data_IF_406826590762
#
_entry.id   IF_406826590762
#
_cell.length_a   1.000
_cell.length_b   1.000
_cell.length_c   1.000
_cell.angle_alpha   90.00
_cell.angle_beta   90.00
_cell.angle_gamma   90.00
#
_symmetry.space_group_name_H-M   'P 1'
#
loop_
_entity.id
_entity.type
_entity.pdbx_description
1 polymer ?
#
# COMPACT_ATOMS: atom_id res chain seq x y z
N UNK A 1 18.51 -10.72 -11.61
CA UNK A 1 17.17 -11.09 -11.07
C UNK A 1 16.05 -10.26 -11.75
N UNK A 2 16.03 -10.55 -12.83
CA UNK A 2 14.63 -9.88 -13.86
C UNK A 2 13.75 -9.68 -12.41
N UNK A 3 13.17 -8.44 -11.93
CA UNK A 3 12.05 -8.30 -11.01
C UNK A 3 10.88 -8.74 -12.44
N UNK A 4 10.15 -9.69 -11.92
CA UNK A 4 8.67 -10.18 -12.57
C UNK A 4 7.57 -9.17 -11.94
N UNK A 5 7.25 -7.68 -12.78
CA UNK A 5 6.22 -7.01 -12.52
C UNK A 5 4.87 -7.30 -13.31
N UNK A 6 3.99 -6.38 -13.06
CA UNK A 6 3.17 -6.26 -14.24
C UNK A 6 3.76 -5.57 -15.93
N UNK A 7 3.22 -5.78 -16.51
CA UNK A 7 4.59 -5.15 -17.82
C UNK A 7 4.67 -3.84 -18.15
N UNK A 8 3.08 -3.19 -17.48
CA UNK A 8 2.91 -1.55 -17.37
C UNK A 8 3.47 -0.60 -16.61
N UNK A 9 4.38 -1.74 -15.25
CA UNK A 9 5.05 -1.11 -14.84
C UNK A 9 6.91 -1.21 -15.17
N UNK A 10 7.42 -2.17 -15.35
CA UNK A 10 8.52 -2.58 -15.77
C UNK A 10 9.07 -1.80 -16.09
N UNK A 11 8.37 -0.86 -17.89
CA UNK A 11 8.91 0.38 -18.11
C UNK A 11 8.96 1.25 -17.43
N UNK A 12 7.85 1.78 -16.45
CA UNK A 12 8.36 3.12 -15.51
C UNK A 12 9.77 2.80 -14.84
N UNK A 13 9.59 1.71 -14.43
CA UNK A 13 10.74 1.18 -12.96
C UNK A 13 11.73 0.65 -13.59
N UNK A 14 12.42 1.11 -14.93
CA UNK A 14 13.68 0.06 -15.16
C UNK A 14 15.01 0.52 -14.75
N UNK A 15 14.58 1.92 -14.61
CA UNK A 15 15.48 2.98 -14.76
C UNK A 15 16.10 2.84 -12.96
N UNK A 16 14.86 2.70 -12.07
CA UNK A 16 14.59 1.96 -10.69
C UNK A 16 15.33 0.63 -10.35
N UNK A 17 15.08 -0.18 -11.19
CA UNK A 17 15.62 -1.36 -11.26
C UNK A 17 17.23 -1.49 -11.10
N UNK A 18 17.60 -1.18 -12.14
CA UNK A 18 18.97 -0.67 -12.51
C UNK A 18 19.47 0.23 -11.87
N UNK A 19 19.36 0.65 -10.76
CA UNK A 19 19.71 1.90 -9.89
C UNK A 19 20.77 0.95 -9.13
N UNK A 20 22.20 1.10 -8.59
CA UNK A 20 23.00 0.49 -7.39
C UNK A 20 22.15 0.46 -6.42
N UNK A 21 21.69 1.11 -6.11
CA UNK A 21 21.00 1.20 -4.76
C UNK A 21 19.87 -0.08 -4.76
N UNK A 22 18.81 -0.25 -5.41
CA UNK A 22 18.29 -1.61 -6.10
C UNK A 22 18.92 -3.18 -6.02
N UNK A 23 20.29 -2.22 -6.47
CA UNK A 23 20.69 -4.18 -6.68
C UNK A 23 21.80 -4.45 -5.18
N UNK A 24 22.15 -3.47 -4.53
CA UNK A 24 22.29 -3.72 -2.75
C UNK A 24 20.99 -4.43 -2.16
N UNK A 25 19.88 -3.62 -2.38
CA UNK A 25 18.81 -3.99 -1.84
C UNK A 25 18.26 -5.20 -2.65
N UNK A 26 18.66 -5.61 -3.31
CA UNK A 26 18.00 -7.13 -3.75
C UNK A 26 18.85 -8.03 -3.41
N UNK A 27 20.31 -7.98 -3.23
CA UNK A 27 21.06 -9.11 -2.19
C UNK A 27 20.99 -8.95 -0.99
N UNK A 28 20.78 -7.89 -0.36
CA UNK A 28 20.13 -7.67 1.03
C UNK A 28 19.20 -8.98 1.33
N UNK A 29 17.67 -8.51 0.47
CA UNK A 29 16.34 -9.36 0.76
C UNK A 29 16.93 -10.76 0.35
N UNK A 30 17.44 -11.37 -0.59
CA UNK A 30 17.68 -12.55 -0.72
C UNK A 30 18.56 -13.54 0.40
N UNK A 31 19.83 -12.16 1.08
CA UNK A 31 20.19 -13.37 1.99
C UNK A 31 19.18 -13.38 3.13
N UNK A 32 18.64 -12.20 3.08
CA UNK A 32 17.43 -12.22 4.35
C UNK A 32 16.24 -13.62 3.98
N UNK A 33 16.36 -13.96 3.17
CA UNK A 33 15.14 -14.95 2.53
C UNK A 33 15.94 -16.66 2.71
N UNK A 34 17.31 -16.32 2.36
CA UNK A 34 17.92 -17.95 2.62
C UNK A 34 17.98 -17.97 4.52
N UNK A 35 18.66 -16.98 4.92
CA UNK A 35 18.90 -17.08 6.78
C UNK A 35 18.03 -17.07 7.46
N UNK A 36 16.63 -16.44 7.18
CA UNK A 36 15.66 -16.18 7.86
C UNK A 36 14.16 -16.25 7.31
N UNK A 37 13.11 -16.89 8.24
CA UNK A 37 11.43 -16.68 7.98
C UNK A 37 11.68 -14.95 7.61
N UNK A 38 11.10 -15.06 6.54
CA UNK A 38 10.41 -13.62 5.56
C UNK A 38 9.31 -13.77 5.31
N UNK A 39 8.63 -12.32 4.83
CA UNK A 39 7.24 -12.34 4.91
C UNK A 39 7.22 -11.12 3.54
N UNK A 40 6.15 -10.72 2.87
CA UNK A 40 5.39 -12.20 2.12
C UNK A 40 6.52 -12.85 1.46
N UNK A 41 5.79 -14.21 1.21
CA UNK A 41 6.53 -15.45 0.39
C UNK A 41 7.51 -14.48 -0.58
N UNK A 42 8.34 -14.95 -1.54
CA UNK A 42 9.53 -14.02 -2.18
C UNK A 42 8.71 -14.00 -3.53
N UNK A 43 7.70 -14.72 -3.91
CA UNK A 43 6.47 -14.55 -5.38
C UNK A 43 5.87 -13.34 -5.16
N UNK A 44 5.53 -13.06 -3.80
CA UNK A 44 4.58 -12.27 -3.57
C UNK A 44 4.95 -10.72 -3.34
N UNK A 45 5.95 -10.61 -2.98
CA UNK A 45 6.44 -9.07 -3.10
C UNK A 45 6.27 -7.72 -3.46
N UNK A 46 6.11 -8.36 -4.64
CA UNK A 46 5.69 -7.05 -5.91
C UNK A 46 4.24 -7.39 -6.37
N UNK A 47 3.45 -7.84 -4.99
CA UNK A 47 1.95 -8.64 -5.95
C UNK A 47 1.44 -7.24 -6.07
N UNK A 48 1.54 -6.10 -5.26
CA UNK A 48 0.75 -4.37 -5.19
C UNK A 48 0.95 -4.09 -6.35
N UNK A 49 1.65 -4.74 -7.44
CA UNK A 49 2.33 -4.26 -8.61
C UNK A 49 1.44 -4.92 -9.74
N UNK A 50 1.43 -6.14 -9.58
CA UNK A 50 0.80 -6.74 -10.08
C UNK A 50 -1.00 -7.23 -10.24
N UNK A 51 -1.33 -6.93 -9.02
CA UNK A 51 -2.85 -6.77 -8.76
C UNK A 51 -3.07 -5.35 -9.24
N UNK A 52 -2.64 -4.38 -9.68
CA UNK A 52 -2.91 -2.97 -9.87
C UNK A 52 -1.81 -2.51 -10.93
N UNK A 53 -2.38 -2.38 -12.18
CA UNK A 53 -1.34 -2.51 -13.26
C UNK A 53 -1.36 -0.87 -13.47
N UNK A 54 -0.31 -0.19 -13.36
CA UNK A 54 0.12 1.28 -13.35
C UNK A 54 -1.24 1.71 -14.12
N UNK A 55 -1.53 1.87 -15.52
CA UNK A 55 -2.82 2.35 -16.44
C UNK A 55 -4.02 2.28 -15.74
N UNK A 56 -4.14 1.16 -14.63
CA UNK A 56 -5.16 1.31 -13.81
C UNK A 56 -5.15 2.37 -12.68
N UNK A 57 -4.36 2.54 -12.23
CA UNK A 57 -3.89 3.15 -10.80
C UNK A 57 -4.65 4.90 -10.66
N UNK A 58 -5.67 4.72 -9.48
CA UNK A 58 -6.82 5.70 -9.42
C UNK A 58 -6.54 6.39 -7.94
N UNK A 59 -6.18 5.63 -6.83
CA UNK A 59 -5.98 5.06 -5.53
C UNK A 59 -4.30 4.57 -4.93
N UNK A 60 -3.54 4.92 -4.45
CA UNK A 60 -2.61 4.48 -3.91
C UNK A 60 -2.51 4.83 -2.33
N UNK A 61 -3.13 3.86 -1.52
CA UNK A 61 -2.94 3.47 -0.30
C UNK A 61 -1.56 3.13 0.49
N UNK A 62 -0.94 3.64 1.08
CA UNK A 62 0.65 3.81 1.65
C UNK A 62 0.03 3.13 3.21
N UNK A 63 0.88 1.70 3.03
CA UNK A 63 1.37 0.94 4.03
C UNK A 63 2.62 1.33 4.74
N UNK A 64 3.22 0.73 6.16
CA UNK A 64 4.52 1.01 6.04
C UNK A 64 5.21 -0.39 5.63
N UNK A 65 5.17 -1.49 6.52
CA UNK A 65 5.95 -2.75 5.94
C UNK A 65 4.61 -3.63 6.00
N UNK A 66 5.19 -4.89 5.69
CA UNK A 66 3.93 -5.66 6.09
C UNK A 66 3.72 -6.64 7.01
N UNK A 67 2.64 -6.72 7.41
CA UNK A 67 2.57 -7.93 8.83
C UNK A 67 3.58 -9.11 8.71
N UNK A 68 3.88 -9.08 9.98
CA UNK A 68 4.95 -9.99 10.09
C UNK A 68 4.79 -11.15 10.74
N UNK A 69 3.45 -11.63 10.85
CA UNK A 69 3.14 -13.06 11.46
C UNK A 69 2.65 -13.86 10.31
N UNK A 70 2.77 -15.31 10.43
CA UNK A 70 2.59 -16.38 9.52
C UNK A 70 1.58 -16.65 8.97
N UNK A 71 1.12 -16.32 7.44
CA UNK A 71 -0.12 -16.38 6.80
C UNK A 71 -0.70 -14.94 6.74
N UNK A 72 -0.18 -13.91 7.25
CA UNK A 72 -0.98 -12.86 7.12
C UNK A 72 -0.15 -11.73 5.77
N UNK A 73 1.15 -11.72 5.36
CA UNK A 73 1.24 -10.94 4.57
C UNK A 73 1.30 -11.62 2.94
N UNK A 74 0.72 -10.85 1.88
CA UNK A 74 0.54 -11.65 0.62
C UNK A 74 1.23 -10.13 -0.36
N UNK A 75 1.80 -9.62 -0.18
CA UNK A 75 2.00 -8.26 -0.95
C UNK A 75 1.32 -7.07 -0.67
N UNK A 76 0.19 -7.03 -0.66
CA UNK A 76 -0.56 -5.41 -0.51
C UNK A 76 -0.89 -5.28 0.95
N UNK A 77 -0.94 -3.95 0.81
CA UNK A 77 -0.86 -3.30 2.18
C UNK A 77 -2.19 -3.36 3.07
N UNK A 78 -2.16 -3.39 3.99
CA UNK A 78 -3.29 -3.77 5.37
C UNK A 78 -4.38 -5.05 4.97
N UNK A 79 -3.78 -5.78 3.82
CA UNK A 79 -4.27 -7.01 3.46
C UNK A 79 -4.01 -8.58 3.84
N UNK A 80 -5.00 -9.13 4.42
CA UNK A 80 -4.67 -10.58 4.51
C UNK A 80 -5.42 -11.61 3.82
N UNK A 81 -4.28 -12.46 3.41
CA UNK A 81 -5.75 -13.94 2.82
C UNK A 81 -6.91 -14.04 3.65
N UNK A 82 -7.93 -14.91 2.45
CA UNK A 82 -8.74 -14.98 3.18
C UNK A 82 -8.67 -16.67 3.92
N UNK A 83 -9.89 -16.00 5.10
CA UNK A 83 -9.71 -17.02 6.30
C UNK A 83 -8.56 -16.38 7.33
N UNK A 84 -7.90 -15.64 7.37
CA UNK A 84 -6.80 -14.96 8.70
C UNK A 84 -7.69 -14.19 8.89
N UNK A 85 -7.43 -14.23 10.59
CA UNK A 85 -8.16 -13.04 11.28
C UNK A 85 -7.86 -11.62 10.70
N UNK A 86 -8.53 -10.73 10.91
CA UNK A 86 -8.44 -9.53 10.69
C UNK A 86 -7.48 -8.79 11.86
N UNK A 87 -6.16 -8.33 11.48
CA UNK A 87 -5.40 -7.91 12.40
C UNK A 87 -5.96 -6.48 12.66
N UNK A 88 -5.38 -5.71 13.93
CA UNK A 88 -6.16 -4.41 14.60
C UNK A 88 -6.30 -3.59 13.75
N UNK A 89 -5.22 -3.13 12.83
CA UNK A 89 -5.41 -2.06 12.31
C UNK A 89 -6.38 -2.06 10.88
N UNK A 90 -6.65 -3.46 10.34
CA UNK A 90 -7.44 -3.67 9.20
C UNK A 90 -9.06 -3.50 9.82
N UNK A 91 -9.20 -4.34 11.03
CA UNK A 91 -10.29 -3.93 11.73
C UNK A 91 -10.80 -2.33 11.96
N UNK A 92 -9.88 -1.73 12.67
CA UNK A 92 -10.26 0.02 12.49
C UNK A 92 -10.76 0.44 10.87
N UNK A 93 -9.80 0.21 9.89
CA UNK A 93 -10.24 0.15 8.64
C UNK A 93 -11.59 0.00 8.44
N UNK A 94 -12.19 -0.98 8.23
CA UNK A 94 -13.48 -1.62 8.16
C UNK A 94 -14.74 -0.89 8.88
N UNK A 95 -14.05 -0.42 10.40
CA UNK A 95 -14.98 -0.25 11.37
C UNK A 95 -15.10 1.73 10.46
N UNK A 96 -14.21 2.03 10.20
CA UNK A 96 -14.14 3.42 9.58
C UNK A 96 -15.18 3.32 7.99
N UNK A 97 -14.73 2.19 7.78
CA UNK A 97 -15.91 2.08 6.35
C UNK A 97 -17.59 1.72 6.44
N UNK A 98 -17.71 0.84 7.47
CA UNK A 98 -19.21 1.10 7.80
C UNK A 98 -19.86 2.50 8.37
N UNK A 99 -19.36 2.69 8.65
CA UNK A 99 -19.18 4.16 9.18
C UNK A 99 -19.39 5.60 8.01
N UNK A 100 -18.28 5.30 7.27
CA UNK A 100 -18.50 6.45 6.03
C UNK A 100 -19.42 6.38 5.13
N UNK A 101 -19.45 4.88 4.69
CA UNK A 101 -20.60 4.64 3.69
C UNK A 101 -21.72 3.69 3.70
N UNK A 102 -21.88 3.48 4.99
CA UNK A 102 -23.06 2.75 5.76
C UNK A 102 -23.23 1.22 5.24
N UNK A 103 -22.33 0.58 4.66
CA UNK A 103 -21.68 -0.86 4.32
C UNK A 103 -21.70 -1.71 5.00
N UNK A 104 -21.67 -2.86 5.47
CA UNK A 104 -21.94 -3.99 6.19
C UNK A 104 -20.16 -4.07 6.57
N UNK A 105 -19.98 -4.79 7.62
CA UNK A 105 -18.14 -4.96 8.17
C UNK A 105 -17.79 -6.24 6.79
N UNK A 106 -16.93 -6.43 6.67
CA UNK A 106 -16.43 -7.18 6.03
C UNK A 106 -16.35 -8.68 6.19
N UNK A 107 -16.41 -9.74 5.60
CA UNK A 107 -15.90 -10.87 6.25
C UNK A 107 -14.73 -11.57 5.47
N UNK A 108 -14.03 -10.79 4.91
CA UNK A 108 -12.92 -10.86 4.44
C UNK A 108 -11.99 -10.12 4.63
N UNK A 109 -10.53 -10.38 4.77
CA UNK A 109 -9.50 -9.04 5.45
C UNK A 109 -8.96 -9.09 3.59
N UNK A 110 -9.40 -9.88 2.90
CA UNK A 110 -8.39 -9.89 1.33
C UNK A 110 -8.97 -8.73 0.46
N UNK A 111 -8.30 -7.75 0.59
CA UNK A 111 -7.85 -6.15 -0.53
C UNK A 111 -7.94 -5.69 -1.45
N UNK A 112 -7.78 -7.48 -2.41
CA UNK A 112 -7.13 -8.03 -3.68
C UNK A 112 -8.62 -7.17 -4.88
N UNK A 113 -9.98 -7.56 -4.10
CA UNK A 113 -10.93 -6.61 -5.08
C UNK A 113 -10.80 -4.76 -5.13
N UNK A 114 -10.48 -4.21 -4.04
CA UNK A 114 -9.43 -2.91 -4.25
C UNK A 114 -8.57 -2.72 -5.05
N UNK A 115 -7.77 -3.63 -4.90
CA UNK A 115 -6.38 -3.46 -6.15
C UNK A 115 -7.23 -3.56 -7.47
N UNK A 116 -7.82 -4.80 -7.62
CA UNK A 116 -8.34 -4.75 -8.88
C UNK A 116 -9.07 -3.97 -9.47
N UNK A 117 -9.38 -3.04 -8.85
CA UNK A 117 -10.18 -1.68 -8.95
C UNK A 117 -9.57 -0.37 -9.36
N UNK A 118 -7.90 -0.12 -9.10
CA UNK A 118 -7.09 0.37 -9.22
C UNK A 118 -6.58 1.24 -7.83
N UNK A 119 -6.82 0.62 -6.99
CA UNK A 119 -6.29 1.17 -5.35
C UNK A 119 -4.36 0.30 -5.22
N UNK A 120 -3.93 1.22 -5.59
CA UNK A 120 -2.36 0.65 -5.09
C UNK A 120 -2.17 0.47 -3.94
N UNK A 121 -1.90 -0.80 -3.54
CA UNK A 121 -1.72 -1.49 -1.82
C UNK A 121 -0.51 -1.29 -1.73
N UNK A 122 0.28 -0.50 -1.54
CA UNK A 122 1.56 -0.29 -1.41
C UNK A 122 2.50 -0.36 0.37
N UNK A 123 3.28 -0.87 0.25
CA UNK A 123 3.64 -0.87 1.73
C UNK A 123 5.11 0.18 0.96
N UNK A 124 5.40 0.61 2.02
CA UNK A 124 7.12 1.62 2.09
C UNK A 124 7.83 0.45 1.75
N UNK A 125 8.04 -0.42 2.44
CA UNK A 125 8.65 -1.68 2.85
C UNK A 125 8.19 -2.76 2.25
N UNK A 126 8.93 -3.37 1.46
CA UNK A 126 8.08 -4.96 1.07
C UNK A 126 8.07 -5.91 1.31
N UNK A 127 9.00 -6.17 2.50
CA UNK A 127 9.57 -7.14 2.93
C UNK A 127 9.24 -7.64 4.34
N UNK A 128 9.82 -8.05 5.51
CA UNK A 128 9.87 -7.89 6.73
C UNK A 128 10.08 -9.49 7.01
N UNK A 129 11.14 -9.55 7.64
CA UNK A 129 11.40 -10.93 8.81
C UNK A 129 10.38 -11.20 10.05
N UNK A 130 9.94 -12.62 10.25
CA UNK A 130 9.13 -13.44 10.86
C UNK A 130 8.73 -12.62 12.30
N UNK A 131 8.10 -11.98 12.61
CA UNK A 131 7.88 -11.63 14.09
C UNK A 131 8.55 -10.34 14.39
N UNK A 132 9.68 -9.40 13.30
CA UNK A 132 10.24 -8.50 13.88
C UNK A 132 9.59 -7.15 12.75
N UNK A 133 8.83 -6.43 13.67
CA UNK A 133 8.04 -5.63 12.57
C UNK A 133 9.06 -4.66 12.77
N UNK A 134 9.28 -3.68 11.41
CA UNK A 134 10.64 -2.75 10.40
C UNK A 134 11.73 -3.07 10.53
N UNK A 135 12.17 -4.99 10.50
CA UNK A 135 13.30 -5.50 10.49
C UNK A 135 14.17 -5.22 9.18
N UNK A 136 13.35 -4.66 8.13
CA UNK A 136 14.15 -4.70 6.88
C UNK A 136 13.86 -2.67 6.20
N UNK A 137 13.37 -1.73 7.17
CA UNK A 137 13.73 -0.49 7.46
C UNK A 137 15.43 -0.36 7.27
N UNK A 138 15.09 1.33 6.09
CA UNK A 138 16.49 1.91 6.04
C UNK A 138 17.57 0.75 4.79
N UNK A 139 16.89 -0.42 4.17
CA UNK A 139 17.53 -1.38 3.83
C UNK A 139 17.60 -0.93 1.79
N UNK A 140 16.84 0.11 1.39
CA UNK A 140 16.76 0.61 0.21
C UNK A 140 15.73 0.39 -0.09
N UNK A 141 14.03 -0.33 0.55
CA UNK A 141 12.79 -0.41 -0.14
C UNK A 141 11.81 1.13 0.06
N UNK A 142 12.86 2.14 1.02
CA UNK A 142 11.84 3.27 1.27
C UNK A 142 11.94 4.17 0.26
N UNK A 143 13.69 3.71 -0.37
CA UNK A 143 14.13 4.61 -1.85
C UNK A 143 13.43 4.12 -2.93
N UNK A 144 12.92 3.16 -2.85
CA UNK A 144 11.95 2.26 -4.28
C UNK A 144 11.04 2.62 -4.20
N UNK A 145 10.25 2.62 -3.54
CA UNK A 145 9.25 2.91 -3.25
C UNK A 145 8.74 4.44 -2.83
N UNK A 146 9.29 5.43 -2.36
CA UNK A 146 9.61 6.99 -3.09
C UNK A 146 9.65 7.11 -4.30
N UNK A 147 10.63 6.71 -5.02
CA UNK A 147 10.75 6.96 -6.81
C UNK A 147 9.33 6.10 -7.26
N UNK A 148 8.44 5.48 -6.73
CA UNK A 148 7.50 4.93 -7.39
C UNK A 148 6.54 6.16 -7.11
N UNK A 149 6.45 6.50 -5.75
CA UNK A 149 5.78 7.49 -5.30
C UNK A 149 5.65 8.78 -6.29
N UNK A 150 6.73 9.37 -6.63
CA UNK A 150 7.52 10.56 -8.03
C UNK A 150 7.37 10.00 -9.25
N UNK A 151 7.00 9.05 -9.50
CA UNK A 151 7.19 8.80 -11.04
C UNK A 151 5.19 8.76 -10.97
N UNK A 152 4.67 8.32 -10.25
CA UNK A 152 3.03 8.60 -10.14
C UNK A 152 2.25 9.82 -10.33
N UNK A 153 3.06 10.29 -9.00
CA UNK A 153 2.94 11.96 -9.13
C UNK A 153 3.54 12.81 -10.36
N UNK A 154 4.04 12.61 -11.09
CA UNK A 154 4.73 13.12 -12.52
C UNK A 154 4.54 13.17 -13.30
N UNK A 155 3.93 11.91 -13.77
CA UNK A 155 3.52 10.89 -14.73
C UNK A 155 1.75 10.78 -14.91
N UNK A 156 1.18 11.06 -13.75
CA UNK A 156 -0.53 11.05 -13.79
C UNK A 156 -0.62 11.97 -13.59
N UNK A 157 -2.15 12.08 -13.53
CA UNK A 157 -2.89 13.62 -12.68
C UNK A 157 -4.18 13.14 -12.17
N UNK A 158 -4.89 13.73 -11.31
CA UNK A 158 -6.19 13.26 -10.54
C UNK A 158 -6.08 11.68 -9.74
N UNK A 159 -4.95 11.23 -9.44
CA UNK A 159 -5.15 10.44 -8.30
C UNK A 159 -4.97 11.31 -6.55
N UNK A 160 -5.45 9.81 -5.94
CA UNK A 160 -6.24 10.34 -4.98
C UNK A 160 -4.66 9.79 -3.79
N UNK A 161 -4.17 10.17 -3.25
CA UNK A 161 -3.13 9.28 -2.05
C UNK A 161 -3.19 9.82 -0.52
N UNK A 162 -3.38 8.36 -0.43
CA UNK A 162 -4.35 7.98 1.03
C UNK A 162 -2.97 7.57 1.74
N UNK A 163 -2.61 8.51 2.76
CA UNK A 163 -1.30 9.11 3.81
C UNK A 163 -1.51 8.33 5.41
N UNK A 164 -1.86 7.19 5.96
CA UNK A 164 -2.21 7.26 7.19
C UNK A 164 -0.84 7.29 8.40
N UNK A 165 -1.10 7.83 9.05
CA UNK A 165 -0.03 7.82 10.02
C UNK A 165 1.21 8.80 9.79
N UNK A 166 2.10 9.23 11.18
CA UNK A 166 2.67 9.82 10.87
C UNK A 166 4.19 9.79 9.85
N UNK A 167 4.43 8.21 9.76
CA UNK A 167 4.94 7.93 8.87
C UNK A 167 5.00 8.02 6.89
N UNK A 168 3.85 7.38 7.20
CA UNK A 168 3.04 8.20 5.64
C UNK A 168 2.52 9.41 5.28
N UNK A 169 2.66 9.87 6.19
CA UNK A 169 2.23 11.63 6.24
C UNK A 169 3.39 12.20 5.41
N UNK A 170 4.75 12.17 5.67
CA UNK A 170 6.10 12.58 5.48
C UNK A 170 6.17 12.51 3.86
N UNK A 171 5.32 11.31 3.16
CA UNK A 171 5.53 11.15 1.95
C UNK A 171 4.50 12.05 1.38
N UNK A 172 3.84 13.25 1.40
CA UNK A 172 3.39 14.30 0.90
C UNK A 172 4.40 15.07 0.15
N UNK A 173 5.51 15.18 0.68
CA UNK A 173 6.55 16.29 -0.36
C UNK A 173 6.91 15.65 -1.46
N UNK A 174 6.56 14.16 -1.75
CA UNK A 174 7.01 13.74 -2.73
C UNK A 174 5.96 13.71 -4.42
N UNK A 175 4.43 14.32 -3.78
CA UNK A 175 3.52 14.46 -4.13
C UNK A 175 3.13 15.76 -4.74
N UNK A 176 2.61 15.85 -5.90
CA UNK A 176 1.89 17.32 -6.71
C UNK A 176 0.57 17.64 -6.40
N UNK A 177 0.33 18.36 -5.12
CA UNK A 177 -0.71 18.60 -4.62
C UNK A 177 -1.82 19.29 -5.86
N UNK A 178 -0.97 20.14 -6.16
CA UNK A 178 -2.17 20.58 -7.44
C UNK A 178 -2.52 19.61 -8.98
N UNK A 179 -1.65 18.47 -8.42
CA UNK A 179 -2.35 17.20 -9.93
C UNK A 179 -3.49 16.61 -9.23
N UNK A 180 -3.29 16.27 -7.70
CA UNK A 180 -3.61 14.96 -6.90
C UNK A 180 -4.18 15.31 -5.95
N UNK A 181 -4.87 14.56 -5.52
CA UNK A 181 -5.56 14.84 -3.95
C UNK A 181 -5.02 14.20 -3.31
N UNK A 182 -4.86 14.82 -1.85
CA UNK A 182 -3.68 13.76 -0.98
C UNK A 182 -4.68 14.16 0.55
N UNK A 183 -5.07 12.80 1.02
CA UNK A 183 -5.90 12.67 2.60
C UNK A 183 -5.07 12.34 3.25
N UNK A 184 -4.91 12.67 4.05
CA UNK A 184 -4.08 12.75 5.80
C UNK A 184 -4.86 12.31 6.81
N UNK A 185 -4.50 11.19 7.91
CA UNK A 185 -5.02 10.77 9.24
C UNK A 185 -3.87 10.71 9.98
N UNK A 186 -4.39 9.86 11.39
CA UNK A 186 -3.81 9.15 12.14
C UNK A 186 -3.78 7.91 11.27
N UNK A 187 -3.38 7.21 12.17
CA UNK A 187 -2.77 5.71 11.61
C UNK A 187 -4.06 4.63 12.05
N UNK A 188 -4.37 3.66 11.50
CA UNK A 188 -5.71 3.07 11.66
C UNK A 188 -5.21 1.81 13.10
N UNK A 189 -3.71 1.63 13.56
CA UNK A 189 -3.33 1.28 14.29
C UNK A 189 -3.83 1.34 15.63
N UNK A 190 -4.17 0.64 17.09
CA UNK A 190 -5.13 1.00 17.88
C UNK A 190 -4.56 1.44 18.48
N UNK A 191 -3.21 1.80 18.85
CA UNK A 191 -1.96 2.82 19.67
C UNK A 191 -2.26 4.47 18.71
N UNK A 192 -2.86 4.51 17.66
CA UNK A 192 -3.34 5.87 16.98
C UNK A 192 -4.82 5.61 17.23
N UNK A 193 -5.53 4.98 16.82
CA UNK A 193 -6.77 4.87 16.58
C UNK A 193 -7.44 5.38 17.99
N UNK A 194 -7.34 4.65 18.87
CA UNK A 194 -7.65 4.62 20.35
C UNK A 194 -7.42 6.39 20.99
N UNK A 195 -6.68 7.22 20.17
CA UNK A 195 -6.19 8.53 20.95
C UNK A 195 -6.85 9.03 20.10
N UNK A 196 -8.29 9.30 19.33
CA UNK A 196 -8.88 9.64 18.46
C UNK A 196 -8.50 10.14 17.14
N UNK A 197 -7.36 10.09 16.35
CA UNK A 197 -6.68 10.02 15.24
C UNK A 197 -7.17 9.48 13.76
N UNK A 198 -7.86 8.38 14.04
CA UNK A 198 -8.24 8.13 13.03
C UNK A 198 -9.58 7.86 12.73
N UNK A 199 -10.78 7.63 13.30
CA UNK A 199 -11.81 7.43 13.21
C UNK A 199 -12.94 9.01 12.73
N UNK A 200 -13.77 9.09 11.93
CA UNK A 200 -14.44 9.98 11.57
C UNK A 200 -13.50 10.79 10.08
N UNK A 201 -12.19 9.98 9.39
CA UNK A 201 -11.97 10.63 8.61
C UNK A 201 -12.06 10.86 7.48
N UNK A 202 -13.49 9.91 6.91
CA UNK A 202 -14.34 9.83 5.72
C UNK A 202 -13.82 9.76 4.57
N UNK A 203 -12.25 9.03 4.67
CA UNK A 203 -12.02 8.65 3.24
C UNK A 203 -11.71 7.90 2.02
N UNK A 204 -13.36 7.05 2.28
CA UNK A 204 -13.45 6.22 1.88
C UNK A 204 -14.37 6.89 0.89
N UNK A 205 -15.58 7.97 1.02
CA UNK A 205 -16.61 8.75 0.55
C UNK A 205 -15.92 9.90 -0.17
N UNK A 206 -14.90 10.42 0.30
CA UNK A 206 -13.72 11.42 -0.07
C UNK A 206 -13.02 11.22 -1.58
N UNK A 207 -12.87 9.74 -1.69
CA UNK A 207 -12.12 9.22 -3.17
C UNK A 207 -13.46 8.63 -3.99
N UNK A 208 -14.28 8.66 -3.52
CA UNK A 208 -14.89 8.56 -4.70
C UNK A 208 -15.70 9.67 -5.22
N UNK A 209 -16.05 10.87 -4.58
CA UNK A 209 -16.46 12.01 -4.67
C UNK A 209 -15.69 12.56 -5.53
N UNK A 210 -14.34 12.47 -5.32
CA UNK A 210 -13.21 13.18 -6.06
C UNK A 210 -12.62 12.65 -7.37
N UNK A 211 -13.17 11.09 -7.39
CA UNK A 211 -13.05 10.45 -8.72
C UNK A 211 -14.50 10.54 -9.52
N UNK A 212 -15.08 10.26 -9.30
CA UNK A 212 -15.94 11.17 -9.92
C UNK A 212 -16.33 12.44 -10.13
N UNK A 213 -15.70 13.80 -9.39
CA UNK A 213 -16.07 15.00 -10.14
C UNK A 213 -14.59 14.53 -11.13
N UNK A 214 -13.63 13.92 -11.03
CA UNK A 214 -12.53 13.50 -12.64
C UNK A 214 -12.85 12.75 -13.72
N UNK A 215 -13.84 12.42 -13.54
CA UNK A 215 -14.93 11.51 -14.65
C UNK A 215 -14.09 9.85 -14.34
N UNK A 216 -13.54 9.64 -13.47
CA UNK A 216 -13.11 8.08 -13.46
C UNK A 216 -14.18 7.40 -12.44
N UNK A 217 -14.31 6.14 -12.75
CA UNK A 217 -15.45 5.34 -12.35
C UNK A 217 -15.14 4.96 -10.53
N UNK A 218 -15.56 5.11 -9.95
CA UNK A 218 -15.49 5.05 -8.44
C UNK A 218 -15.07 3.75 -7.86
N UNK A 219 -14.43 3.20 -6.63
CA UNK A 219 -14.07 2.19 -5.85
C UNK A 219 -15.44 1.78 -5.20
N UNK A 220 -15.89 0.26 -5.65
CA UNK A 220 -16.78 -0.32 -4.70
C UNK A 220 -15.87 -0.84 -3.18
N UNK A 221 -16.40 -0.08 -2.76
CA UNK A 221 -15.78 -0.36 -1.24
C UNK A 221 -16.03 -1.54 -0.58
N UNK A 222 -17.20 -2.22 -0.65
CA UNK A 222 -17.64 -3.14 -0.02
C UNK A 222 -16.76 -4.65 -0.37
N UNK A 223 -16.33 -5.20 0.05
CA UNK A 223 -16.06 -6.78 0.29
C UNK A 223 -16.67 -8.25 0.31
#
# INVERSE_FOLDING_TARGET
>A
MDVQIHPSWQALLQTAFEHPSFQRLISFVRSEYQQNQCFPPGSQIFNAFDACPLDKVKVVLLGQDPYHGPGQAHGLSFSVPDGIPHPPSLINIFKELEKDLGVGYPQSGNLMPWAKQGVLLLNATLSVRAHQAGSHQKQGWEQFTDQVLKLLSHQKSGLVFLLWGGFAKKKQRLIDPQKHLILTSGHPSPLSANRGYWFGNRHFSQVNTYLRSHQKSEIQWEL
#
